data_IF_877879506140
#
_entry.id   IF_877879506140
#
_cell.length_a   1.000
_cell.length_b   1.000
_cell.length_c   1.000
_cell.angle_alpha   90.00
_cell.angle_beta   90.00
_cell.angle_gamma   90.00
#
_symmetry.space_group_name_H-M   'P 1'
#
loop_
_entity.id
_entity.type
_entity.pdbx_description
1 polymer ?
#
# COMPACT_ATOMS: atom_id res chain seq x y z
N UNK A 1 7.21 -11.11 6.64
CA UNK A 1 5.90 -11.52 6.32
C UNK A 1 5.56 -12.44 5.02
N UNK A 2 4.78 -13.25 5.75
CA UNK A 2 4.04 -14.21 4.38
C UNK A 2 2.53 -13.85 3.95
N UNK A 3 2.18 -13.32 3.20
CA UNK A 3 1.07 -13.44 2.42
C UNK A 3 0.32 -13.90 1.48
N UNK A 4 -0.80 -13.86 1.71
CA UNK A 4 -2.19 -14.17 0.34
C UNK A 4 -2.68 -12.83 -0.39
N UNK A 5 -1.91 -12.94 -1.92
CA UNK A 5 -2.34 -12.04 -2.38
C UNK A 5 -2.92 -12.44 -3.51
N UNK A 6 -4.11 -11.58 -3.92
CA UNK A 6 -5.32 -11.67 -4.82
C UNK A 6 -4.97 -10.94 -6.17
N UNK A 7 -4.91 -11.50 -7.47
CA UNK A 7 -4.38 -11.10 -8.92
C UNK A 7 -5.61 -11.13 -9.59
N UNK A 8 -6.00 -9.97 -10.20
CA UNK A 8 -7.24 -9.68 -11.17
C UNK A 8 -7.09 -9.10 -12.06
N UNK A 9 -7.32 -10.09 -13.71
CA UNK A 9 -6.67 -8.67 -14.99
C UNK A 9 -8.27 -8.41 -15.10
N UNK A 10 -7.72 -7.26 -15.45
CA UNK A 10 -9.04 -5.96 -15.78
C UNK A 10 -8.20 -5.53 -16.83
N UNK A 11 -9.26 -5.57 -18.01
CA UNK A 11 -8.50 -5.04 -18.88
C UNK A 11 -6.96 -4.81 -20.12
N UNK A 12 -5.98 -3.89 -19.76
CA UNK A 12 -4.66 -4.34 -19.97
C UNK A 12 -3.89 -4.05 -18.82
N UNK A 13 -4.62 -4.35 -17.29
CA UNK A 13 -4.32 -3.95 -16.36
C UNK A 13 -3.89 -5.30 -15.23
N UNK A 14 -3.21 -5.65 -14.71
CA UNK A 14 -3.51 -6.38 -13.43
C UNK A 14 -3.78 -5.70 -12.22
N UNK A 15 -5.02 -6.05 -11.26
CA UNK A 15 -4.99 -5.15 -10.20
C UNK A 15 -4.42 -6.17 -9.10
N UNK A 16 -4.19 -5.64 -7.97
CA UNK A 16 -2.54 -6.84 -6.50
C UNK A 16 -3.27 -5.72 -5.75
N UNK A 17 -3.66 -6.64 -4.51
CA UNK A 17 -4.54 -6.50 -3.27
C UNK A 17 -4.15 -7.93 -2.11
N UNK A 18 -3.77 -7.46 -0.73
CA UNK A 18 -4.34 -8.58 0.23
C UNK A 18 -5.21 -8.16 1.07
N UNK A 19 -5.84 -8.91 1.98
CA UNK A 19 -6.55 -8.72 2.98
C UNK A 19 -5.76 -8.92 4.42
N UNK A 20 -4.18 -9.42 4.85
CA UNK A 20 -3.64 -9.50 5.63
C UNK A 20 -2.83 -8.20 5.82
N UNK A 21 -3.08 -6.64 4.91
CA UNK A 21 -2.82 -5.72 4.83
C UNK A 21 -4.00 -5.05 4.98
N UNK A 22 -4.85 -4.96 5.37
CA UNK A 22 -5.96 -3.74 4.70
C UNK A 22 -5.25 -2.71 3.66
N UNK A 23 -5.98 -2.66 2.89
CA UNK A 23 -5.69 -0.89 1.94
C UNK A 23 -4.77 -1.13 0.77
N UNK A 24 -3.80 -2.37 1.27
CA UNK A 24 -2.33 -2.54 0.49
C UNK A 24 -3.08 -3.20 -0.87
N UNK A 25 -3.15 -2.12 -2.03
CA UNK A 25 -3.70 -2.63 -2.97
C UNK A 25 -3.17 -1.61 -4.29
N UNK A 26 -2.56 -2.27 -5.29
CA UNK A 26 -1.84 -1.51 -6.47
C UNK A 26 -2.22 -1.86 -7.92
N UNK A 27 -1.47 -1.82 -9.23
CA UNK A 27 -2.02 -2.26 -10.24
C UNK A 27 -0.65 -2.28 -10.98
N UNK A 28 -0.57 -2.98 -12.11
CA UNK A 28 0.64 -2.78 -13.47
C UNK A 28 0.15 -3.77 -14.22
N UNK A 29 0.74 -3.29 -15.43
CA UNK A 29 0.61 -3.85 -16.62
C UNK A 29 1.11 -5.43 -17.03
N UNK A 30 2.45 -5.91 -16.53
CA UNK A 30 2.00 -7.17 -15.98
C UNK A 30 1.80 -7.86 -14.65
N UNK A 31 2.03 -9.15 -14.64
CA UNK A 31 1.73 -9.78 -12.87
C UNK A 31 2.76 -9.72 -12.60
N UNK A 32 3.74 -9.37 -12.81
CA UNK A 32 5.72 -9.18 -12.11
C UNK A 32 5.29 -7.64 -11.98
N UNK A 33 4.51 -6.85 -12.74
CA UNK A 33 4.85 -5.26 -11.89
C UNK A 33 4.04 -4.91 -10.93
N UNK A 34 2.57 -5.65 -11.30
CA UNK A 34 1.16 -5.61 -10.04
C UNK A 34 2.03 -6.09 -8.82
N UNK A 35 2.57 -7.54 -8.86
CA UNK A 35 3.34 -8.29 -7.73
C UNK A 35 5.01 -7.27 -6.73
N UNK A 36 5.56 -6.92 -7.76
CA UNK A 36 6.64 -5.77 -6.84
C UNK A 36 6.04 -4.60 -6.50
N UNK A 37 4.95 -3.58 -6.95
CA UNK A 37 4.04 -2.81 -7.02
C UNK A 37 3.49 -2.98 -5.40
N UNK A 38 3.10 -4.46 -4.92
CA UNK A 38 1.86 -4.85 -4.07
C UNK A 38 3.15 -4.82 -3.01
N UNK A 39 4.17 -5.41 -2.83
CA UNK A 39 5.40 -5.85 -1.61
C UNK A 39 5.58 -4.09 -1.51
N UNK A 40 6.32 -3.44 -2.59
CA UNK A 40 6.41 -1.95 -1.81
C UNK A 40 5.37 -1.46 -1.32
N UNK A 41 3.92 -1.01 -2.02
CA UNK A 41 2.70 -0.91 -0.98
C UNK A 41 2.83 -1.60 0.58
N UNK A 42 2.89 -2.63 0.71
CA UNK A 42 3.38 -2.99 1.81
C UNK A 42 4.29 -2.76 2.84
N UNK A 43 5.39 -2.47 2.29
CA UNK A 43 6.21 -1.97 2.72
C UNK A 43 6.00 -0.35 2.97
N UNK A 44 5.38 0.25 2.34
CA UNK A 44 5.20 1.72 3.02
C UNK A 44 4.65 2.00 3.78
N UNK A 45 3.28 0.94 4.09
CA UNK A 45 2.01 0.80 5.11
C UNK A 45 3.05 0.69 6.19
N UNK A 46 3.67 0.21 6.44
CA UNK A 46 4.68 -0.39 7.42
C UNK A 46 5.35 0.84 8.45
N UNK A 47 6.08 1.70 7.25
CA UNK A 47 7.10 2.20 7.33
C UNK A 47 6.16 3.50 8.69
N UNK A 48 6.89 4.08 9.60
CA UNK A 48 6.46 5.23 10.30
C UNK A 48 6.94 6.32 9.45
N UNK A 49 5.71 7.09 9.54
CA UNK A 49 6.05 8.34 8.41
C UNK A 49 6.60 9.26 9.73
N UNK A 50 7.83 10.05 9.36
CA UNK A 50 8.90 10.55 9.94
C UNK A 50 7.82 11.89 9.56
N UNK A 51 7.22 12.50 10.90
CA UNK A 51 6.43 13.89 11.12
C UNK A 51 7.82 15.02 11.25
N UNK A 52 9.14 14.72 11.21
CA UNK A 52 10.13 15.62 11.76
C UNK A 52 10.33 15.92 10.37
N UNK A 53 10.55 15.55 9.04
CA UNK A 53 10.99 15.55 8.03
C UNK A 53 9.46 16.07 6.99
N UNK A 54 8.68 16.40 7.68
CA UNK A 54 7.36 16.86 6.83
C UNK A 54 7.81 18.08 6.51
N UNK A 55 7.46 19.01 4.97
CA UNK A 55 7.95 20.31 4.89
C UNK A 55 6.82 21.26 5.03
N UNK A 56 7.19 22.28 5.49
CA UNK A 56 6.66 23.58 6.22
C UNK A 56 5.26 23.06 6.58
N UNK A 57 4.69 21.99 6.88
CA UNK A 57 3.22 21.42 7.07
C UNK A 57 2.92 21.68 8.43
N UNK A 58 1.84 22.34 8.73
CA UNK A 58 0.89 22.48 9.75
C UNK A 58 0.20 21.04 10.42
N UNK A 59 1.13 20.16 11.56
CA UNK A 59 1.12 18.57 11.47
C UNK A 59 -0.28 19.00 12.93
N UNK A 60 -1.48 18.38 12.93
CA UNK A 60 -2.55 17.66 14.45
C UNK A 60 -1.98 16.67 14.50
N UNK A 61 -2.08 16.38 15.86
CA UNK A 61 -1.97 14.95 15.98
C UNK A 61 -2.91 14.78 17.19
N UNK A 62 -4.03 13.82 16.80
CA UNK A 62 -5.34 14.15 17.85
C UNK A 62 -5.60 12.39 18.24
N UNK A 63 -6.09 12.45 19.61
CA UNK A 63 -6.51 10.63 20.16
C UNK A 63 -7.94 10.57 19.53
N UNK A 64 -8.25 9.79 19.16
CA UNK A 64 -9.89 9.65 18.82
C UNK A 64 -10.66 8.37 19.03
N UNK A 65 -11.77 8.35 19.31
CA UNK A 65 -12.14 6.98 19.48
C UNK A 65 -13.52 6.50 18.05
N UNK A 66 -13.74 5.26 17.87
CA UNK A 66 -14.24 5.01 16.84
C UNK A 66 -15.15 4.27 17.67
#
# INVERSE_FOLDING_TARGET
>A
MKIKATFVKDGKWWVAWTNDVPGAMTQGKTIEEARENLVDAIREMQLPYDIENLPNSKVIIEEMEI
#
